data_IF_772829810720
#
_entry.id   IF_772829810720
#
_cell.length_a   1.000
_cell.length_b   1.000
_cell.length_c   1.000
_cell.angle_alpha   90.00
_cell.angle_beta   90.00
_cell.angle_gamma   90.00
#
_symmetry.space_group_name_H-M   'P 1'
#
loop_
_entity.id
_entity.type
_entity.pdbx_description
1 polymer ?
#
# COMPACT_ATOMS: atom_id res chain seq x y z
N UNK A 1 7.04 -20.34 19.44
CA UNK A 1 5.90 -19.57 18.29
C UNK A 1 5.28 -20.62 17.61
N UNK A 2 3.76 -20.35 17.86
CA UNK A 2 2.58 -21.21 16.79
C UNK A 2 3.10 -20.74 15.69
N UNK A 3 3.17 -21.61 14.94
CA UNK A 3 3.44 -22.04 13.45
C UNK A 3 1.99 -21.10 12.81
N UNK A 4 2.27 -19.89 12.64
CA UNK A 4 1.28 -19.47 11.86
C UNK A 4 1.16 -20.33 10.16
N UNK A 5 0.09 -21.15 10.12
CA UNK A 5 0.22 -21.64 8.27
C UNK A 5 -0.39 -20.43 7.54
N UNK A 6 0.76 -19.69 7.16
CA UNK A 6 0.24 -18.78 6.08
C UNK A 6 -0.45 -19.45 5.06
N UNK A 7 -1.55 -19.09 4.29
CA UNK A 7 -1.80 -19.35 3.10
C UNK A 7 -1.08 -19.21 2.35
N UNK A 8 -0.62 -19.57 1.08
CA UNK A 8 0.56 -19.80 -0.24
C UNK A 8 -0.83 -19.24 -0.86
N UNK A 9 -1.15 -17.99 -0.94
CA UNK A 9 -2.07 -16.87 -2.06
C UNK A 9 -1.30 -16.30 -2.96
N UNK A 10 -1.44 -16.58 -4.14
CA UNK A 10 -1.00 -15.76 -5.44
C UNK A 10 -0.68 -13.95 -4.84
N UNK A 11 0.33 -13.43 -5.41
CA UNK A 11 1.05 -11.65 -5.49
C UNK A 11 0.33 -11.13 -6.27
N UNK A 12 -1.20 -10.27 -6.09
CA UNK A 12 -1.80 -9.71 -7.01
C UNK A 12 -0.46 -9.06 -8.09
N UNK A 13 -1.07 -8.92 -9.42
CA UNK A 13 -0.41 -8.44 -10.74
C UNK A 13 0.06 -6.73 -10.30
N UNK A 14 1.29 -6.87 -10.25
CA UNK A 14 1.86 -5.31 -10.49
C UNK A 14 2.26 -5.07 -9.00
N UNK A 15 1.96 -6.04 -8.04
CA UNK A 15 2.46 -5.86 -6.20
C UNK A 15 3.66 -6.32 -6.19
N UNK A 16 4.76 -5.83 -5.60
CA UNK A 16 5.76 -6.63 -4.69
C UNK A 16 4.73 -6.76 -3.26
N UNK A 17 5.05 -8.17 -3.47
CA UNK A 17 4.88 -8.44 -1.45
C UNK A 17 6.14 -8.64 -0.48
N UNK A 18 5.96 -7.49 0.76
CA UNK A 18 7.20 -7.36 1.27
C UNK A 18 7.17 -7.94 2.94
N UNK A 19 7.78 -9.13 3.16
CA UNK A 19 7.81 -8.78 4.20
C UNK A 19 7.64 -8.41 6.11
N UNK A 20 6.89 -7.15 5.50
CA UNK A 20 7.25 -6.23 6.75
C UNK A 20 5.90 -6.83 7.65
N UNK A 21 5.98 -7.40 8.65
CA UNK A 21 5.17 -8.30 9.51
C UNK A 21 5.62 -7.33 11.19
N UNK A 22 5.19 -6.58 10.93
CA UNK A 22 5.12 -5.44 12.52
C UNK A 22 4.05 -5.21 13.02
N UNK A 23 2.69 -4.93 12.22
CA UNK A 23 1.27 -5.04 12.28
C UNK A 23 0.81 -6.00 11.51
N UNK A 24 0.09 -6.72 12.47
CA UNK A 24 -1.23 -8.03 12.39
C UNK A 24 -1.96 -6.25 12.78
N UNK A 25 -2.12 -5.17 12.21
CA UNK A 25 -3.45 -4.45 12.10
C UNK A 25 -4.94 -5.00 11.52
N UNK A 26 -4.97 -6.33 12.67
CA UNK A 26 -6.43 -6.85 11.64
C UNK A 26 -5.57 -8.88 11.49
N UNK A 27 -7.29 -8.86 12.41
CA UNK A 27 -6.83 -10.58 13.08
C UNK A 27 -6.32 -11.54 11.94
N UNK A 28 -6.25 -11.21 10.33
CA UNK A 28 -6.15 -12.25 9.52
C UNK A 28 -5.43 -11.44 8.07
N UNK A 29 -4.54 -10.46 8.33
CA UNK A 29 -3.58 -10.20 7.31
C UNK A 29 -2.54 -10.85 7.05
N UNK A 30 -2.30 -11.33 6.02
CA UNK A 30 -1.04 -12.24 5.59
C UNK A 30 0.09 -11.62 5.24
N UNK A 31 0.13 -10.55 4.73
CA UNK A 31 1.15 -10.03 4.09
C UNK A 31 0.77 -8.43 3.65
N UNK A 32 1.69 -7.66 3.58
CA UNK A 32 1.51 -5.91 2.57
C UNK A 32 1.91 -6.23 1.54
N UNK A 33 1.53 -5.29 0.65
CA UNK A 33 1.54 -5.29 -0.82
C UNK A 33 1.85 -3.61 -1.00
N UNK A 34 2.70 -3.57 -1.93
CA UNK A 34 3.03 -2.21 -2.84
C UNK A 34 3.14 -2.58 -4.04
N UNK A 35 2.63 -1.60 -4.89
CA UNK A 35 2.62 -0.82 -6.01
C UNK A 35 3.22 0.06 -6.71
N UNK A 36 3.38 1.19 -5.73
CA UNK A 36 4.00 2.20 -6.19
C UNK A 36 3.90 3.08 -4.70
N UNK A 37 5.56 3.77 -4.85
CA UNK A 37 5.90 4.78 -4.01
C UNK A 37 6.07 6.71 -5.09
N UNK A 38 5.99 7.13 -4.12
CA UNK A 38 5.72 8.77 -4.45
C UNK A 38 6.07 9.83 -3.80
N UNK A 39 7.64 9.58 -2.94
CA UNK A 39 8.04 10.01 -1.53
C UNK A 39 7.91 11.62 -2.12
N UNK A 40 8.21 12.35 -1.32
CA UNK A 40 8.14 13.71 -0.71
C UNK A 40 8.33 14.55 -0.10
N UNK A 41 9.22 15.63 -0.38
CA UNK A 41 9.52 15.96 0.92
C UNK A 41 9.73 15.66 2.28
N UNK A 42 10.41 14.62 2.36
CA UNK A 42 10.24 13.51 3.91
C UNK A 42 9.63 12.54 4.21
N UNK A 43 8.11 12.46 3.40
CA UNK A 43 6.76 12.28 3.33
C UNK A 43 7.03 10.71 2.54
N UNK A 44 6.60 9.85 3.23
CA UNK A 44 6.11 8.92 2.34
C UNK A 44 4.66 9.04 1.98
N UNK A 45 4.54 8.52 0.64
CA UNK A 45 3.34 7.95 0.15
C UNK A 45 2.95 7.05 -0.98
N UNK A 46 2.67 5.86 -0.46
CA UNK A 46 2.19 4.78 -1.54
C UNK A 46 1.20 4.13 -1.89
N UNK A 47 0.92 3.44 -2.57
CA UNK A 47 -0.09 2.53 -3.31
C UNK A 47 0.31 1.41 -2.35
N UNK A 48 -0.84 0.85 -1.55
CA UNK A 48 -0.25 0.11 -0.46
C UNK A 48 -1.39 -1.22 -0.24
N UNK A 49 -1.39 -1.74 0.11
CA UNK A 49 -2.63 -3.49 0.21
C UNK A 49 -2.00 -3.96 1.56
N UNK A 50 -3.48 -4.59 1.83
CA UNK A 50 -3.06 -5.99 2.35
C UNK A 50 -3.83 -6.90 2.07
N UNK A 51 -3.15 -8.35 1.99
CA UNK A 51 -3.70 -9.72 1.51
C UNK A 51 -4.12 -10.47 2.82
N UNK A 52 -4.94 -10.97 2.85
CA UNK A 52 -5.65 -11.62 3.51
C UNK A 52 -5.57 -13.23 3.60
N UNK A 53 -5.96 -13.97 4.45
CA UNK A 53 -5.63 -15.72 4.74
C UNK A 53 -6.87 -15.84 3.91
N UNK A 54 -8.33 -15.27 3.65
CA UNK A 54 -9.56 -15.69 2.61
C UNK A 54 -9.07 -15.45 1.61
N UNK A 55 -8.36 -14.96 1.21
CA UNK A 55 -7.97 -14.06 -0.97
C UNK A 55 -8.33 -12.78 -0.83
N UNK A 56 -9.18 -12.51 -0.37
CA UNK A 56 -9.19 -10.84 -0.12
C UNK A 56 -8.26 -10.00 -0.21
N UNK A 57 -8.16 -8.77 -0.95
CA UNK A 57 -7.15 -7.82 -1.37
C UNK A 57 -7.68 -6.32 -0.69
N UNK A 58 -7.24 -5.80 0.02
CA UNK A 58 -7.87 -4.15 0.18
C UNK A 58 -6.12 -3.56 -0.29
N UNK A 59 -6.74 -2.14 -1.00
CA UNK A 59 -6.20 -1.15 -1.41
C UNK A 59 -6.30 0.12 -1.05
N UNK A 60 -5.16 1.07 -0.77
CA UNK A 60 -5.51 2.13 -0.07
C UNK A 60 -3.96 2.81 -0.93
N UNK A 61 -3.86 4.07 -0.42
CA UNK A 61 -3.14 4.99 -0.55
C UNK A 61 -2.49 5.21 1.25
N UNK A 62 -1.34 4.91 1.22
CA UNK A 62 -0.83 5.38 2.46
C UNK A 62 0.34 6.50 2.55
N UNK A 63 -0.10 6.78 4.22
CA UNK A 63 0.79 8.03 4.28
C UNK A 63 1.65 8.13 5.37
N UNK A 64 3.33 8.07 5.65
CA UNK A 64 3.96 7.32 6.66
C UNK A 64 4.88 9.01 6.41
N UNK A 65 4.72 9.66 8.34
CA UNK A 65 5.86 10.57 8.15
C UNK A 65 5.71 10.72 9.46
N UNK A 66 7.03 10.74 9.94
CA UNK A 66 7.52 11.34 11.49
C UNK A 66 6.98 12.75 11.55
N UNK A 67 5.98 13.30 12.29
CA UNK A 67 5.17 14.76 12.34
C UNK A 67 5.86 15.64 11.12
N UNK A 68 5.57 15.36 10.44
CA UNK A 68 6.24 16.93 9.34
C UNK A 68 5.44 18.53 9.34
N UNK A 69 6.36 18.81 10.23
CA UNK A 69 6.04 20.30 9.69
C UNK A 69 6.49 20.48 8.32
N UNK A 70 5.58 20.99 7.38
CA UNK A 70 5.87 21.45 5.91
C UNK A 70 5.73 22.69 5.98
N UNK A 71 7.08 23.29 5.13
CA UNK A 71 6.77 24.67 4.34
C UNK A 71 5.72 24.34 3.37
N UNK A 72 5.23 25.90 2.98
CA UNK A 72 4.38 25.70 1.68
C UNK A 72 4.60 24.95 0.77
N UNK A 73 5.85 24.90 0.06
CA UNK A 73 6.51 24.20 -0.85
C UNK A 73 6.45 22.97 -0.98
N UNK A 74 6.90 22.20 0.49
CA UNK A 74 7.07 21.05 0.73
C UNK A 74 5.34 20.36 0.59
N UNK A 75 4.82 21.05 1.28
CA UNK A 75 2.95 20.29 1.01
C UNK A 75 2.32 20.32 -0.14
N UNK A 76 2.96 21.37 -1.29
CA UNK A 76 2.47 21.39 -2.55
C UNK A 76 2.92 20.25 -3.35
N UNK A 77 4.28 20.13 -2.76
CA UNK A 77 5.16 18.51 -3.35
C UNK A 77 4.51 17.11 -2.86
N UNK A 78 4.05 17.28 -2.00
CA UNK A 78 3.44 16.12 -0.73
C UNK A 78 2.28 16.36 -1.45
N UNK A 79 0.94 17.24 -2.17
CA UNK A 79 -0.06 17.20 -2.95
C UNK A 79 -0.17 16.42 -4.12
N UNK A 80 1.17 17.20 -4.53
CA UNK A 80 1.37 16.21 -5.83
C UNK A 80 1.41 15.25 -5.77
N UNK A 81 2.61 14.00 -5.17
CA UNK A 81 2.76 12.72 -4.58
C UNK A 81 1.32 12.29 -4.31
N UNK A 82 0.20 13.06 -3.54
CA UNK A 82 -0.81 12.10 -3.47
C UNK A 82 -1.68 11.79 -4.57
N UNK A 83 -1.96 13.10 -5.14
CA UNK A 83 -2.52 12.80 -7.04
C UNK A 83 -1.77 11.89 -7.46
N UNK A 84 -0.66 11.69 -7.75
CA UNK A 84 0.24 10.36 -8.43
C UNK A 84 -0.30 9.36 -8.01
N UNK A 85 -0.71 9.14 -6.93
CA UNK A 85 -0.72 8.15 -6.23
C UNK A 85 -2.17 7.51 -6.44
N UNK A 86 -3.03 8.46 -6.15
CA UNK A 86 -4.42 8.50 -6.12
C UNK A 86 -4.72 7.47 -7.41
N UNK A 87 -4.01 8.32 -8.86
CA UNK A 87 -4.40 8.43 -9.98
C UNK A 87 -3.27 6.77 -10.21
N UNK A 88 -2.58 6.37 -9.66
CA UNK A 88 -1.95 4.93 -9.78
C UNK A 88 -2.85 3.89 -9.25
N UNK A 89 -3.47 4.30 -7.97
CA UNK A 89 -4.41 3.29 -7.36
C UNK A 89 -5.29 3.18 -8.19
N UNK A 90 -5.89 3.65 -9.14
CA UNK A 90 -7.46 4.11 -10.25
C UNK A 90 -7.07 3.41 -11.28
N UNK A 91 -5.73 3.05 -11.61
CA UNK A 91 -5.49 2.23 -12.69
C UNK A 91 -5.19 0.73 -12.11
N UNK A 92 -4.62 0.80 -10.45
CA UNK A 92 -4.72 -0.81 -10.59
C UNK A 92 -5.77 -1.03 -10.03
N UNK A 93 -7.15 -0.23 -9.75
CA UNK A 93 -8.48 -0.77 -9.38
C UNK A 93 -8.46 -1.29 -11.44
N UNK A 94 -8.43 -0.29 -11.67
CA UNK A 94 -9.15 -0.66 -13.44
C UNK A 94 -8.65 -1.88 -13.75
N UNK A 95 -7.69 -2.24 -14.08
CA UNK A 95 -6.85 -3.63 -14.30
C UNK A 95 -7.57 -5.00 -13.80
N UNK A 96 -8.10 -4.37 -12.25
CA UNK A 96 -8.78 -5.62 -12.28
C UNK A 96 -10.33 -5.96 -12.73
N UNK A 97 -10.66 -4.50 -12.64
CA UNK A 97 -12.55 -4.90 -13.40
C UNK A 97 -12.36 -5.47 -15.05
N UNK A 98 -10.97 -5.25 -15.39
CA UNK A 98 -11.09 -5.95 -17.03
C UNK A 98 -10.55 -7.36 -16.37
N UNK A 99 -10.19 -7.90 -15.37
CA UNK A 99 -9.52 -9.22 -15.77
C UNK A 99 -10.53 -10.55 -15.10
N UNK A 100 -11.96 -9.99 -14.33
CA UNK A 100 -12.93 -10.39 -13.86
C UNK A 100 -14.09 -10.59 -15.51
#
# INVERSE_FOLDING_TARGET
MPTINVPNLPVPAGAAADEWCDLLEGPDAIRSLNWSKHDAAGVGVGVDGLQYGDGRVDRFVTIYADNPELTADEARAVAVALNEAAAALELVQSRLAAEG
#
